data_IF_337230628384
#
_entry.id   IF_337230628384
#
_cell.length_a   1.000
_cell.length_b   1.000
_cell.length_c   1.000
_cell.angle_alpha   90.00
_cell.angle_beta   90.00
_cell.angle_gamma   90.00
#
_symmetry.space_group_name_H-M   'P 1'
#
loop_
_entity.id
_entity.type
_entity.pdbx_description
1 polymer ?
#
# COMPACT_ATOMS: atom_id res chain seq x y z
N UNK A 1 -29.12 22.28 -13.58
CA UNK A 1 -28.87 20.82 -13.51
C UNK A 1 -28.89 19.91 -15.23
N UNK A 2 -27.80 18.69 -14.69
CA UNK A 2 -28.12 17.80 -15.89
C UNK A 2 -28.95 17.00 -15.94
N UNK A 3 -28.87 16.17 -17.05
CA UNK A 3 -30.16 15.21 -17.45
C UNK A 3 -29.31 14.52 -17.54
N UNK A 4 -29.86 13.44 -16.33
CA UNK A 4 -28.99 12.04 -16.45
C UNK A 4 -29.09 11.13 -17.64
N UNK A 5 -28.27 10.13 -18.16
CA UNK A 5 -27.92 9.79 -19.31
C UNK A 5 -27.52 8.23 -19.00
N UNK A 6 -28.00 7.25 -19.69
CA UNK A 6 -27.68 5.60 -19.70
C UNK A 6 -26.78 5.14 -20.79
N UNK A 7 -26.09 4.55 -19.95
CA UNK A 7 -24.64 3.91 -20.96
C UNK A 7 -24.63 2.30 -20.84
N UNK A 8 -25.03 1.34 -21.25
CA UNK A 8 -25.01 0.31 -21.46
C UNK A 8 -23.64 -0.50 -22.04
N UNK A 9 -23.21 -1.68 -21.74
CA UNK A 9 -22.14 -2.79 -21.89
C UNK A 9 -22.03 -3.90 -21.24
N UNK A 10 -21.76 -4.73 -22.16
CA UNK A 10 -21.26 -5.93 -21.66
C UNK A 10 -20.21 -6.34 -20.39
N UNK A 11 -19.37 -5.56 -20.37
CA UNK A 11 -18.91 -5.24 -18.87
C UNK A 11 -18.41 -3.60 -18.49
N UNK A 12 -18.35 -3.77 -17.48
CA UNK A 12 -17.78 -2.39 -16.24
C UNK A 12 -16.45 -2.44 -16.05
N UNK A 13 -15.86 -2.16 -16.48
CA UNK A 13 -14.28 -1.71 -16.11
C UNK A 13 -14.44 -0.75 -15.05
N UNK A 14 -14.03 -1.06 -13.69
CA UNK A 14 -14.05 0.35 -12.62
C UNK A 14 -12.63 0.42 -12.15
N UNK A 15 -12.57 2.11 -12.62
CA UNK A 15 -11.09 2.44 -12.96
C UNK A 15 -11.49 3.47 -11.08
N UNK A 16 -12.61 3.86 -10.78
CA UNK A 16 -13.27 5.11 -10.09
C UNK A 16 -12.01 5.37 -8.73
N UNK A 17 -10.95 4.52 -8.63
CA UNK A 17 -10.17 4.47 -7.36
C UNK A 17 -10.32 4.10 -5.68
N UNK A 18 -9.94 4.07 -4.89
CA UNK A 18 -9.56 3.50 -3.79
C UNK A 18 -10.78 2.75 -2.96
N UNK A 19 -11.75 4.44 -2.85
CA UNK A 19 -13.18 4.21 -2.75
C UNK A 19 -14.25 4.40 -3.79
N UNK A 20 -14.23 3.05 -4.51
CA UNK A 20 -15.37 3.57 -5.37
C UNK A 20 -16.39 3.31 -5.60
N UNK A 21 -17.08 4.39 -5.64
CA UNK A 21 -18.60 4.96 -5.77
C UNK A 21 -19.76 3.32 -6.27
N UNK A 22 -18.53 2.93 -7.50
CA UNK A 22 -19.61 1.72 -7.90
C UNK A 22 -19.64 0.63 -7.05
N UNK A 23 -18.51 0.58 -6.43
CA UNK A 23 -18.76 -1.14 -5.56
C UNK A 23 -19.59 -0.73 -4.45
N UNK A 24 -19.65 0.53 -3.93
CA UNK A 24 -21.06 0.72 -2.96
C UNK A 24 -22.40 0.34 -3.31
N UNK A 25 -22.35 0.67 -4.87
CA UNK A 25 -23.62 0.71 -5.56
C UNK A 25 -24.17 -0.54 -5.93
N UNK A 26 -23.23 -1.66 -6.12
CA UNK A 26 -23.57 -2.94 -6.55
C UNK A 26 -23.76 -3.81 -5.73
N UNK A 27 -24.87 -4.72 -5.30
CA UNK A 27 -25.00 -5.68 -4.44
C UNK A 27 -24.51 -6.87 -5.55
N UNK A 28 -23.01 -7.29 -4.85
CA UNK A 28 -22.62 -8.06 -5.71
C UNK A 28 -23.08 -9.73 -5.10
N UNK A 29 -23.97 -9.93 -4.04
CA UNK A 29 -24.22 -11.03 -3.02
C UNK A 29 -25.57 -11.32 -4.21
N UNK A 30 -26.22 -10.11 -5.01
CA UNK A 30 -27.37 -10.65 -5.85
C UNK A 30 -26.95 -10.87 -7.20
N UNK A 31 -25.16 -10.93 -7.11
CA UNK A 31 -24.69 -11.06 -8.98
C UNK A 31 -24.54 -12.97 -8.73
N UNK A 32 -25.02 -13.42 -9.86
CA UNK A 32 -24.52 -15.05 -10.13
C UNK A 32 -24.87 -15.95 -8.95
N UNK A 33 -25.14 -17.14 -9.38
CA UNK A 33 -26.06 -18.48 -9.01
C UNK A 33 -24.98 -18.32 -7.47
N UNK A 34 -25.24 -17.78 -6.43
CA UNK A 34 -24.61 -17.74 -5.28
C UNK A 34 -23.87 -16.63 -4.53
N UNK A 35 -23.91 -15.86 -5.05
CA UNK A 35 -23.15 -14.57 -4.96
C UNK A 35 -21.75 -14.71 -5.63
N UNK A 36 -21.38 -13.11 -5.92
CA UNK A 36 -19.87 -12.87 -6.58
C UNK A 36 -18.24 -13.49 -5.58
N UNK A 37 -17.67 -13.62 -6.32
CA UNK A 37 -16.50 -13.66 -5.86
C UNK A 37 -15.69 -12.39 -5.23
N UNK A 38 -16.33 -11.48 -5.70
CA UNK A 38 -15.54 -10.30 -5.51
C UNK A 38 -15.58 -9.78 -4.29
N UNK A 39 -14.67 -9.29 -3.83
CA UNK A 39 -14.10 -9.03 -2.42
C UNK A 39 -14.33 -7.39 -2.48
N UNK A 40 -15.57 -6.95 -1.16
CA UNK A 40 -15.58 -5.80 -0.56
C UNK A 40 -14.73 -5.40 0.02
N UNK A 41 -14.24 -3.94 -0.43
CA UNK A 41 -13.58 -3.64 1.01
C UNK A 41 -13.87 -2.60 2.16
N UNK A 42 -13.10 -2.76 3.39
CA UNK A 42 -13.84 -2.20 4.22
C UNK A 42 -12.65 -1.14 4.27
N UNK A 43 -13.70 0.45 5.46
CA UNK A 43 -12.97 1.18 5.34
C UNK A 43 -11.37 1.69 6.33
N UNK A 44 -11.12 0.53 7.28
CA UNK A 44 -10.03 0.03 8.10
C UNK A 44 -8.99 -0.24 6.74
N UNK A 45 -9.16 -0.55 5.68
CA UNK A 45 -7.97 -0.74 4.18
C UNK A 45 -7.50 0.69 4.09
N UNK A 46 -7.84 1.35 4.14
CA UNK A 46 -7.89 2.64 3.40
C UNK A 46 -6.73 3.50 4.32
N UNK A 47 -5.70 4.84 3.84
CA UNK A 47 -5.08 5.56 4.47
C UNK A 47 -6.01 6.81 3.52
N UNK A 48 -5.59 7.91 4.22
CA UNK A 48 -5.71 9.64 3.72
C UNK A 48 -4.35 10.27 3.45
N UNK A 49 -4.61 10.63 2.26
CA UNK A 49 -2.84 11.96 2.24
C UNK A 49 -3.38 12.82 1.70
N UNK A 50 -2.77 13.72 1.92
CA UNK A 50 -2.75 15.70 1.41
C UNK A 50 -1.68 16.29 1.17
N UNK A 51 -1.66 16.72 -0.30
CA UNK A 51 -0.37 17.42 -0.61
C UNK A 51 -0.59 18.63 -1.07
N UNK A 52 0.91 19.21 -1.26
CA UNK A 52 0.69 20.58 -1.85
C UNK A 52 2.26 20.51 -2.37
N UNK A 53 1.61 21.75 -3.85
CA UNK A 53 2.99 21.74 -4.26
C UNK A 53 3.36 23.16 -4.20
N UNK A 54 4.86 23.32 -3.49
CA UNK A 54 5.28 24.79 -2.91
C UNK A 54 6.40 24.69 -4.03
N UNK A 55 6.63 26.31 -4.17
CA UNK A 55 7.80 26.53 -4.72
C UNK A 55 8.33 27.83 -3.70
N UNK A 56 9.95 27.61 -3.51
CA UNK A 56 10.64 28.13 -2.80
C UNK A 56 11.64 29.39 -3.86
N UNK A 57 12.75 30.13 -2.63
CA UNK A 57 13.18 31.00 -3.79
C UNK A 57 14.81 30.74 -4.38
N UNK A 58 15.04 29.86 -3.24
CA UNK A 58 16.48 29.07 -3.40
C UNK A 58 16.34 27.75 -3.80
N UNK A 59 17.04 26.65 -4.40
CA UNK A 59 17.97 25.59 -4.20
C UNK A 59 17.31 25.08 -2.89
N UNK A 60 16.58 23.58 -2.93
CA UNK A 60 16.66 22.88 -1.83
C UNK A 60 18.12 21.81 -1.43
N UNK A 61 18.64 21.95 -0.99
CA UNK A 61 19.64 20.85 -0.67
C UNK A 61 19.34 19.48 -1.10
N UNK A 62 18.25 18.61 -0.69
CA UNK A 62 17.88 17.79 -1.32
C UNK A 62 17.31 17.09 -2.48
N UNK A 63 16.99 18.41 -3.44
CA UNK A 63 16.86 18.48 -4.72
C UNK A 63 17.04 17.01 -5.86
N UNK A 64 17.71 16.26 -5.41
CA UNK A 64 18.20 15.15 -5.76
C UNK A 64 17.68 13.85 -5.72
N UNK A 65 16.44 13.66 -4.38
CA UNK A 65 16.44 12.84 -3.24
C UNK A 65 15.22 12.77 -2.84
N UNK A 66 14.17 11.93 -2.67
CA UNK A 66 12.66 11.51 -2.43
C UNK A 66 13.23 11.67 -0.82
N UNK A 67 12.74 12.53 -0.12
CA UNK A 67 12.72 12.51 1.70
C UNK A 67 11.50 12.31 2.36
N UNK A 68 11.46 11.18 2.71
CA UNK A 68 10.26 10.74 3.94
C UNK A 68 10.82 10.76 5.59
N UNK A 69 9.87 11.54 5.93
CA UNK A 69 9.84 11.54 7.77
C UNK A 69 8.38 11.01 8.42
N UNK A 70 8.99 10.26 8.89
CA UNK A 70 7.77 9.45 9.97
C UNK A 70 6.98 10.61 10.62
N UNK A 71 5.69 10.08 10.96
CA UNK A 71 5.13 11.03 11.75
C UNK A 71 4.77 10.57 12.80
N UNK A 72 4.16 11.50 14.00
CA UNK A 72 3.88 11.02 15.17
C UNK A 72 3.01 9.59 15.25
N UNK A 73 2.05 9.42 13.97
CA UNK A 73 1.13 8.06 14.34
C UNK A 73 1.86 7.39 12.90
N UNK A 74 0.93 6.29 12.35
CA UNK A 74 1.22 5.47 11.19
C UNK A 74 1.29 5.92 9.92
N UNK A 75 2.15 6.67 9.21
CA UNK A 75 2.37 7.47 8.15
C UNK A 75 3.61 8.45 8.04
N UNK A 76 3.65 9.18 7.17
CA UNK A 76 4.90 9.96 7.03
C UNK A 76 4.81 11.11 6.28
N UNK A 77 5.77 11.74 6.39
CA UNK A 77 5.42 13.44 5.34
C UNK A 77 6.03 13.00 4.51
N UNK A 78 6.56 13.23 3.14
CA UNK A 78 7.43 13.38 2.41
C UNK A 78 7.57 15.03 1.48
N UNK A 79 9.30 15.11 1.03
CA UNK A 79 9.56 15.89 0.50
C UNK A 79 9.66 15.38 -1.15
N UNK A 80 9.39 15.74 -2.11
CA UNK A 80 9.59 15.53 -3.43
C UNK A 80 10.18 16.44 -4.33
N UNK A 81 11.27 16.60 -4.82
CA UNK A 81 11.40 17.74 -5.67
C UNK A 81 10.82 17.61 -6.84
N UNK A 82 10.43 18.34 -8.06
CA UNK A 82 9.74 18.07 -9.11
C UNK A 82 11.19 19.27 -10.19
N UNK A 83 11.61 20.61 -9.30
CA UNK A 83 12.74 21.26 -10.01
C UNK A 83 13.47 21.47 -8.19
N UNK A 84 14.88 22.50 -8.81
CA UNK A 84 15.59 22.18 -7.49
C UNK A 84 14.84 23.22 -6.62
N UNK A 85 13.44 24.23 -6.90
CA UNK A 85 12.67 25.12 -6.30
C UNK A 85 11.37 24.59 -6.22
N UNK A 86 10.95 23.68 -6.75
CA UNK A 86 9.23 23.30 -6.90
C UNK A 86 9.81 22.02 -6.19
N UNK A 87 8.60 21.65 -5.07
CA UNK A 87 8.27 20.48 -4.06
C UNK A 87 6.97 19.98 -4.25
N UNK A 88 7.27 18.51 -3.82
CA UNK A 88 5.58 18.45 -3.61
C UNK A 88 5.65 17.71 -2.03
N UNK A 89 4.66 18.75 -1.66
CA UNK A 89 5.08 17.92 0.21
C UNK A 89 3.93 17.69 0.14
N UNK A 90 4.03 16.53 1.22
CA UNK A 90 2.43 15.76 1.48
C UNK A 90 2.74 15.17 2.49
N UNK A 91 1.73 14.55 3.21
CA UNK A 91 1.49 13.90 4.12
C UNK A 91 0.99 12.51 4.15
N UNK A 92 0.85 11.15 4.57
CA UNK A 92 -0.35 10.51 4.57
C UNK A 92 -0.60 9.68 6.03
N UNK A 93 -1.28 8.93 6.30
CA UNK A 93 -1.79 8.07 7.30
C UNK A 93 -2.61 7.00 7.37
N UNK A 94 -3.04 6.17 8.05
CA UNK A 94 -3.96 5.02 7.79
C UNK A 94 -4.97 5.41 9.01
N UNK A 95 -6.02 5.40 7.98
CA UNK A 95 -7.39 5.55 8.06
C UNK A 95 -8.10 4.45 9.40
N UNK A 96 -7.30 3.40 10.08
CA UNK A 96 -8.00 2.67 11.27
C UNK A 96 -6.75 3.17 12.34
N UNK A 97 -5.97 4.71 12.53
CA UNK A 97 -5.74 5.33 13.34
C UNK A 97 -6.47 6.94 13.59
N UNK A 98 -6.44 7.15 14.86
CA UNK A 98 -6.78 8.52 15.45
C UNK A 98 -6.69 9.90 14.54
N UNK A 99 -7.56 10.11 13.51
CA UNK A 99 -7.78 11.44 12.55
C UNK A 99 -6.38 12.55 13.03
N UNK A 100 -5.80 12.71 12.03
CA UNK A 100 -5.11 14.26 12.18
C UNK A 100 -5.39 15.25 11.04
N UNK A 101 -5.61 16.52 11.64
CA UNK A 101 -6.24 17.57 10.43
C UNK A 101 -4.83 17.43 9.64
N UNK A 102 -4.72 17.33 8.43
CA UNK A 102 -3.79 16.84 7.35
C UNK A 102 -3.13 17.79 6.82
N UNK A 103 -4.04 19.20 6.32
CA UNK A 103 -3.41 20.19 6.08
C UNK A 103 -2.32 21.03 6.97
N UNK A 104 -3.28 21.47 8.41
CA UNK A 104 -2.59 21.92 9.45
C UNK A 104 -1.15 21.34 9.78
N UNK A 105 -1.39 20.00 10.05
CA UNK A 105 -0.22 19.64 10.51
C UNK A 105 0.80 19.41 9.27
N UNK A 106 0.92 19.37 8.34
CA UNK A 106 1.94 19.87 6.92
C UNK A 106 1.98 21.48 6.92
N UNK A 107 1.19 21.76 7.17
CA UNK A 107 1.85 23.20 7.11
C UNK A 107 2.96 23.60 8.71
N UNK A 108 2.36 22.93 10.07
CA UNK A 108 2.89 23.16 11.04
C UNK A 108 4.67 22.30 11.03
N UNK A 109 4.72 21.79 10.05
CA UNK A 109 5.95 20.85 9.55
C UNK A 109 6.76 21.82 8.29
N UNK A 110 6.26 22.51 7.32
CA UNK A 110 6.92 23.69 6.93
C UNK A 110 7.45 24.94 7.51
N UNK A 111 6.12 25.52 8.20
CA UNK A 111 6.45 26.57 8.96
C UNK A 111 7.69 26.26 10.15
N UNK A 112 7.74 25.45 10.35
CA UNK A 112 9.03 24.63 10.87
C UNK A 112 10.50 25.17 10.44
N UNK A 113 10.88 24.74 9.68
CA UNK A 113 11.96 24.88 8.57
C UNK A 113 12.31 25.89 7.90
N UNK A 114 14.01 26.35 8.43
CA UNK A 114 14.05 27.05 7.77
C UNK A 114 13.93 27.86 5.75
N UNK A 115 14.30 26.67 5.27
CA UNK A 115 14.35 26.25 3.91
C UNK A 115 12.78 26.49 3.27
N UNK A 116 12.05 26.35 3.98
CA UNK A 116 10.42 26.95 3.38
C UNK A 116 9.84 28.18 3.96
N UNK A 117 10.83 28.85 4.56
CA UNK A 117 10.11 30.58 4.89
C UNK A 117 9.78 31.55 3.66
N UNK A 118 10.21 30.98 3.17
CA UNK A 118 9.98 31.50 1.62
C UNK A 118 9.17 30.78 0.68
N UNK A 119 8.17 29.91 1.23
CA UNK A 119 7.46 28.80 0.58
C UNK A 119 6.47 29.52 -0.01
N UNK A 120 6.04 29.00 -1.04
CA UNK A 120 4.25 30.18 -1.65
C UNK A 120 3.65 28.49 -2.01
N UNK A 121 2.67 28.37 -1.82
CA UNK A 121 1.76 27.39 -2.32
C UNK A 121 1.71 27.54 -4.22
N UNK A 122 1.90 26.62 -5.18
CA UNK A 122 1.61 27.23 -6.72
C UNK A 122 0.33 27.40 -6.52
N UNK A 123 0.41 27.78 -7.59
CA UNK A 123 -1.05 28.17 -8.46
C UNK A 123 -1.20 27.71 -9.98
N UNK A 124 -2.43 26.74 -9.97
CA UNK A 124 -2.82 25.90 -11.75
C UNK A 124 -3.94 26.13 -11.41
N UNK A 125 -4.28 26.42 -13.10
CA UNK A 125 -5.62 26.49 -13.32
C UNK A 125 -6.93 27.89 -12.61
N UNK A 126 -5.59 28.38 -11.59
CA UNK A 126 -6.43 29.58 -10.66
C UNK A 126 -6.93 28.94 -9.66
N UNK A 127 -6.38 27.72 -9.18
CA UNK A 127 -6.47 27.12 -7.90
C UNK A 127 -5.38 26.91 -7.42
N UNK A 128 -5.61 26.98 -6.10
CA UNK A 128 -3.63 26.31 -4.73
C UNK A 128 -3.96 24.84 -5.44
N UNK A 129 -2.82 24.59 -6.07
CA UNK A 129 -1.87 23.25 -5.65
C UNK A 129 -2.29 22.23 -5.23
N UNK A 130 -3.13 21.66 -4.05
CA UNK A 130 -3.56 21.18 -3.43
C UNK A 130 -4.34 19.96 -3.60
N UNK A 131 -3.96 18.73 -2.87
CA UNK A 131 -5.16 17.82 -3.47
C UNK A 131 -4.60 16.88 -1.89
N UNK A 132 -6.29 16.46 -1.81
CA UNK A 132 -6.47 14.97 -0.48
C UNK A 132 -7.08 13.76 -1.54
N UNK A 133 -6.52 12.55 -0.94
CA UNK A 133 -7.27 11.64 -1.71
C UNK A 133 -6.95 10.36 -0.64
N UNK A 134 -7.74 9.37 -0.53
CA UNK A 134 -7.72 8.35 0.11
C UNK A 134 -6.78 7.13 -1.12
N UNK A 135 -6.22 6.17 -0.54
CA UNK A 135 -5.51 5.36 -0.25
C UNK A 135 -6.01 3.62 -0.41
N UNK A 136 -5.64 3.20 -1.11
CA UNK A 136 -5.96 1.77 -0.51
C UNK A 136 -4.39 1.00 -0.23
N UNK A 137 -4.31 1.40 0.98
CA UNK A 137 -3.70 0.46 1.81
C UNK A 137 -3.23 -0.83 2.46
N UNK A 138 -3.63 -1.67 1.58
CA UNK A 138 -3.85 -3.06 1.70
C UNK A 138 -3.59 -4.26 0.86
N UNK A 139 -3.62 -5.05 0.94
CA UNK A 139 -3.12 -5.68 -0.44
C UNK A 139 -4.24 -5.85 -1.24
N UNK A 140 -4.01 -5.96 -2.21
CA UNK A 140 -5.10 -5.94 -3.91
C UNK A 140 -6.38 -6.78 -3.43
N UNK A 141 -7.28 -6.70 -3.84
CA UNK A 141 -8.73 -7.26 -3.71
C UNK A 141 -8.51 -9.12 -4.10
N UNK A 142 -8.84 -10.06 -3.14
CA UNK A 142 -8.71 -11.35 -3.27
C UNK A 142 -9.48 -11.56 -4.74
N UNK A 143 -10.42 -11.04 -4.99
CA UNK A 143 -10.91 -11.43 -6.24
C UNK A 143 -11.76 -9.53 -6.83
N UNK A 144 -11.11 -9.51 -7.89
CA UNK A 144 -11.40 -8.09 -8.38
C UNK A 144 -12.82 -8.15 -9.27
N UNK A 145 -13.13 -9.49 -9.81
CA UNK A 145 -13.74 -9.62 -10.78
C UNK A 145 -15.77 -9.96 -10.72
N UNK A 146 -16.15 -9.76 -10.89
CA UNK A 146 -17.77 -10.18 -10.48
C UNK A 146 -18.31 -10.72 -11.94
N UNK A 147 -19.62 -10.89 -12.60
CA UNK A 147 -20.23 -11.09 -13.70
C UNK A 147 -20.29 -10.05 -14.09
N UNK A 148 -19.71 -9.87 -15.44
CA UNK A 148 -20.08 -8.47 -15.90
C UNK A 148 -18.96 -7.04 -15.64
N UNK A 149 -18.26 -7.42 -14.56
CA UNK A 149 -17.66 -6.80 -13.45
C UNK A 149 -16.38 -6.73 -13.17
N UNK A 150 -15.20 -5.65 -13.46
CA UNK A 150 -14.01 -6.06 -13.04
C UNK A 150 -13.24 -4.50 -12.74
N UNK A 151 -12.68 -4.63 -11.25
CA UNK A 151 -11.97 -3.10 -10.65
C UNK A 151 -10.85 -3.29 -11.50
N UNK A 152 -10.01 -2.42 -11.19
CA UNK A 152 -8.29 -1.94 -11.55
C UNK A 152 -7.93 -0.45 -11.30
N UNK A 153 -6.49 -0.58 -10.68
CA UNK A 153 -6.29 0.39 -10.11
C UNK A 153 -6.57 0.67 -8.70
N UNK A 154 -6.57 2.03 -8.19
CA UNK A 154 -6.96 2.08 -7.09
C UNK A 154 -8.57 1.02 -6.75
N UNK A 155 -8.99 0.92 -7.38
CA UNK A 155 -10.13 0.22 -7.06
C UNK A 155 -10.27 -1.00 -7.20
N UNK A 156 -9.41 -1.84 -7.07
CA UNK A 156 -8.73 -2.83 -7.28
C UNK A 156 -7.46 -3.57 -6.08
N UNK A 157 -7.32 -2.06 -5.57
CA UNK A 157 -6.39 -1.32 -4.53
C UNK A 157 -5.06 -2.23 -4.96
N UNK A 158 -4.06 -1.97 -6.08
CA UNK A 158 -3.13 -1.82 -6.42
C UNK A 158 -2.18 -1.13 -6.05
N UNK A 159 -2.61 -0.68 -5.35
CA UNK A 159 -1.15 0.57 -4.20
C UNK A 159 -0.56 -0.04 -3.50
N UNK A 160 0.76 0.34 -3.48
CA UNK A 160 1.89 -0.62 -2.50
C UNK A 160 1.06 -0.21 -1.13
N UNK A 161 0.97 -1.11 -0.29
CA UNK A 161 0.53 -0.80 1.45
C UNK A 161 1.57 -0.22 2.17
N UNK A 162 2.34 -0.53 2.40
CA UNK A 162 3.60 0.33 2.57
C UNK A 162 3.94 2.08 2.10
N UNK A 163 4.26 1.87 1.19
CA UNK A 163 4.68 3.21 0.81
C UNK A 163 3.69 4.13 -0.07
N UNK A 164 2.35 3.50 -0.38
CA UNK A 164 1.32 3.99 -0.75
C UNK A 164 1.79 4.49 -2.48
N UNK A 165 2.34 3.88 -3.09
CA UNK A 165 2.84 3.80 -4.77
C UNK A 165 1.68 3.11 -5.22
N UNK A 166 0.72 4.07 -6.31
CA UNK A 166 -0.16 3.01 -6.85
C UNK A 166 -0.23 3.21 -8.51
N UNK A 167 0.54 4.19 -8.85
CA UNK A 167 0.83 4.46 -10.38
C UNK A 167 0.66 3.18 -11.54
N UNK A 168 2.16 2.65 -10.53
CA UNK A 168 2.33 1.57 -11.66
C UNK A 168 1.50 0.67 -11.73
N UNK A 169 1.11 0.30 -10.13
CA UNK A 169 0.26 -0.93 -10.14
C UNK A 169 -1.47 -0.54 -11.06
N UNK A 170 -1.88 0.73 -11.09
CA UNK A 170 -2.79 1.12 -11.98
C UNK A 170 -2.82 0.68 -13.23
N UNK A 171 -1.35 0.97 -13.99
CA UNK A 171 -1.56 0.70 -15.03
C UNK A 171 -1.03 -0.81 -15.33
N UNK A 172 -0.68 -1.44 -14.89
CA UNK A 172 -0.85 -2.95 -14.78
C UNK A 172 -2.06 -3.29 -15.21
N UNK A 173 -2.80 -2.89 -13.77
CA UNK A 173 -4.33 -3.46 -13.41
C UNK A 173 -5.12 -2.79 -14.79
N UNK A 174 -4.98 -1.68 -15.35
CA UNK A 174 -5.63 -1.21 -16.68
C UNK A 174 -5.48 -2.18 -17.61
N UNK A 175 -3.81 -2.62 -17.66
CA UNK A 175 -3.85 -3.43 -19.01
C UNK A 175 -4.62 -4.38 -19.05
N UNK A 176 -4.51 -5.25 -17.77
CA UNK A 176 -5.12 -6.66 -17.45
C UNK A 176 -6.65 -6.89 -17.76
N UNK A 177 -7.20 -5.43 -17.17
CA UNK A 177 -8.61 -5.09 -17.43
C UNK A 177 -9.53 -4.88 -18.67
N UNK A 178 -8.65 -4.14 -19.48
CA UNK A 178 -8.57 -4.03 -20.65
C UNK A 178 -9.00 -5.08 -21.91
N UNK A 179 -7.58 -5.72 -21.76
CA UNK A 179 -7.82 -7.32 -22.39
C UNK A 179 -8.59 -8.16 -22.09
N UNK A 180 -8.35 -8.27 -20.97
CA UNK A 180 -9.41 -9.67 -20.30
C UNK A 180 -11.15 -9.53 -20.71
N UNK A 181 -11.56 -8.33 -20.34
CA UNK A 181 -12.42 -7.79 -21.07
C UNK A 181 -13.02 -7.27 -22.25
N UNK A 182 -11.95 -6.93 -23.05
CA UNK A 182 -12.38 -7.13 -24.58
C UNK A 182 -12.43 -9.11 -24.75
N UNK A 183 -11.58 -9.93 -23.87
CA UNK A 183 -11.59 -11.29 -24.70
C UNK A 183 -13.12 -11.96 -24.34
N UNK A 184 -13.28 -11.49 -23.22
CA UNK A 184 -14.44 -11.94 -22.99
C UNK A 184 -15.91 -11.70 -23.48
N UNK A 185 -16.00 -10.32 -23.58
CA UNK A 185 -17.16 -9.59 -24.69
C UNK A 185 -16.60 -10.43 -26.49
N UNK A 186 -15.84 -10.54 -26.59
CA UNK A 186 -15.34 -11.05 -28.09
C UNK A 186 -15.83 -12.82 -27.99
N UNK A 187 -15.85 -13.27 -26.32
CA UNK A 187 -16.53 -14.69 -26.40
C UNK A 187 -17.88 -15.06 -26.32
N UNK A 188 -18.50 -13.82 -25.79
CA UNK A 188 -19.35 -14.09 -25.24
C UNK A 188 -19.39 -14.35 -23.32
N UNK A 189 -18.51 -14.82 -23.08
CA UNK A 189 -18.12 -15.15 -21.79
C UNK A 189 -18.41 -14.25 -20.48
N UNK A 190 -18.95 -13.10 -20.43
CA UNK A 190 -18.83 -12.42 -19.42
C UNK A 190 -18.73 -12.82 -17.70
N UNK A 191 -19.25 -13.86 -17.71
CA UNK A 191 -18.91 -14.48 -16.30
C UNK A 191 -17.87 -14.22 -15.69
N UNK A 192 -17.59 -14.40 -14.44
CA UNK A 192 -16.26 -14.57 -13.62
C UNK A 192 -15.57 -15.77 -14.46
N UNK A 193 -15.78 -16.72 -15.09
CA UNK A 193 -15.20 -17.45 -15.17
C UNK A 193 -14.24 -16.68 -16.47
N UNK A 194 -14.66 -16.36 -17.47
CA UNK A 194 -14.30 -15.14 -18.35
C UNK A 194 -13.29 -14.38 -18.23
N UNK A 195 -13.79 -13.69 -17.06
CA UNK A 195 -13.40 -12.88 -16.00
C UNK A 195 -11.85 -13.13 -15.75
N UNK A 196 -11.81 -14.38 -15.20
CA UNK A 196 -10.50 -14.53 -13.89
C UNK A 196 -9.37 -14.54 -14.54
N UNK A 197 -9.12 -13.86 -15.91
CA UNK A 197 -8.10 -14.40 -15.98
C UNK A 197 -7.37 -12.70 -15.59
N UNK A 198 -8.18 -11.86 -15.29
CA UNK A 198 -7.86 -10.59 -14.42
C UNK A 198 -7.28 -10.89 -13.19
N UNK A 199 -7.63 -11.42 -12.29
CA UNK A 199 -7.30 -12.04 -11.09
C UNK A 199 -5.62 -12.50 -11.56
N UNK A 200 -5.43 -13.94 -12.10
CA UNK A 200 -4.78 -14.99 -12.55
C UNK A 200 -3.28 -13.86 -13.20
N UNK A 201 -3.78 -12.61 -14.02
CA UNK A 201 -2.67 -11.88 -14.58
C UNK A 201 -1.94 -10.96 -13.21
N UNK A 202 -2.79 -10.46 -12.06
CA UNK A 202 -1.47 -9.90 -11.75
C UNK A 202 -1.47 -10.80 -10.56
N UNK A 203 -2.01 -11.72 -10.36
CA UNK A 203 -1.34 -12.52 -8.70
C UNK A 203 -0.04 -13.81 -9.84
N UNK A 204 -0.27 -14.37 -10.59
CA UNK A 204 0.64 -15.05 -11.38
C UNK A 204 1.35 -14.46 -12.58
N UNK A 205 0.55 -14.30 -13.75
CA UNK A 205 1.33 -14.21 -14.65
C UNK A 205 2.87 -12.94 -14.52
N UNK A 206 1.68 -11.56 -14.10
CA UNK A 206 2.93 -10.28 -14.09
C UNK A 206 3.49 -11.19 -12.41
N UNK A 207 2.75 -11.13 -11.82
CA UNK A 207 3.09 -11.46 -10.14
C UNK A 207 3.14 -10.37 -9.27
N UNK A 208 2.77 -8.79 -9.80
CA UNK A 208 2.53 -7.60 -8.76
C UNK A 208 1.81 -7.30 -7.75
N UNK A 209 0.43 -8.19 -8.31
CA UNK A 209 -0.70 -8.46 -7.30
C UNK A 209 -0.02 -9.24 -5.92
N UNK A 210 0.92 -10.11 -6.11
CA UNK A 210 1.40 -11.03 -5.41
C UNK A 210 2.54 -10.81 -4.46
N UNK A 211 3.13 -9.92 -4.93
CA UNK A 211 4.12 -8.60 -4.37
C UNK A 211 3.51 -7.93 -3.98
N UNK A 212 2.39 -7.43 -4.08
CA UNK A 212 1.67 -5.94 -3.47
C UNK A 212 1.10 -7.20 -1.64
N UNK A 213 0.43 -7.98 -2.09
CA UNK A 213 -0.19 -8.93 -1.25
C UNK A 213 1.15 -9.15 -0.08
N UNK A 214 2.15 -9.47 -0.17
CA UNK A 214 3.06 -9.82 0.42
C UNK A 214 4.09 -8.83 1.35
N UNK A 215 3.66 -7.21 0.58
CA UNK A 215 3.72 -6.61 1.57
C UNK A 215 3.11 -6.17 2.89
N UNK A 216 1.82 -6.44 2.53
CA UNK A 216 1.35 -5.77 3.39
C UNK A 216 1.08 -6.29 5.06
N UNK A 217 1.49 -7.85 5.14
CA UNK A 217 2.08 -7.70 6.55
C UNK A 217 3.36 -6.56 7.53
N UNK A 218 3.95 -6.54 6.92
CA UNK A 218 4.59 -4.91 6.95
C UNK A 218 3.65 -4.08 7.98
N UNK A 219 3.26 -3.73 6.76
CA UNK A 219 1.95 -2.77 6.99
C UNK A 219 1.27 -2.79 7.96
N UNK A 220 0.54 -4.41 8.40
CA UNK A 220 0.13 -4.67 9.44
C UNK A 220 0.93 -4.66 10.70
N UNK A 221 2.03 -5.23 10.83
CA UNK A 221 2.94 -5.50 11.77
C UNK A 221 3.28 -4.47 12.49
N UNK A 222 3.92 -2.99 11.43
CA UNK A 222 4.33 -1.60 11.55
C UNK A 222 3.22 -1.23 12.65
N UNK A 223 1.75 -1.45 11.49
CA UNK A 223 0.34 -0.17 12.40
C UNK A 223 0.13 -0.90 13.91
N UNK A 224 0.84 -2.54 14.43
CA UNK A 224 0.81 -2.58 15.80
C UNK A 224 1.92 -2.40 16.60
N UNK A 225 2.44 -1.50 16.05
CA UNK A 225 4.17 -1.35 17.25
C UNK A 225 4.42 0.63 17.50
N UNK A 226 5.03 0.77 18.11
CA UNK A 226 4.85 2.14 18.95
C UNK A 226 5.88 2.86 17.57
N UNK A 227 6.03 4.25 17.47
CA UNK A 227 6.35 4.61 16.32
C UNK A 227 7.56 4.98 16.87
N UNK A 228 8.56 4.97 17.78
CA UNK A 228 9.53 4.93 18.64
C UNK A 228 10.41 3.65 18.20
N UNK A 229 9.72 2.39 18.61
CA UNK A 229 10.15 1.20 17.86
C UNK A 229 10.24 1.41 16.56
N UNK A 230 9.15 1.43 15.87
CA UNK A 230 9.63 1.51 14.11
C UNK A 230 10.36 2.09 13.80
N UNK A 231 10.99 3.26 14.53
CA UNK A 231 11.76 4.06 14.00
C UNK A 231 13.74 3.42 14.51
N UNK A 232 13.40 2.68 15.64
CA UNK A 232 14.62 1.49 16.06
C UNK A 232 14.67 0.90 14.60
N UNK A 233 13.92 0.32 14.58
CA UNK A 233 13.66 -1.06 13.27
C UNK A 233 14.55 -0.17 12.00
N UNK A 234 13.43 0.61 11.66
CA UNK A 234 13.92 1.42 10.52
C UNK A 234 15.55 1.57 10.39
N UNK A 235 15.90 1.84 11.35
CA UNK A 235 17.40 2.22 11.60
C UNK A 235 18.69 1.11 11.47
N UNK A 236 18.02 0.26 12.22
CA UNK A 236 19.04 -0.91 11.48
C UNK A 236 19.10 -1.60 10.82
N UNK A 237 17.54 -1.61 10.02
CA UNK A 237 17.56 -2.21 8.54
C UNK A 237 18.30 -1.64 7.89
N UNK A 238 19.35 -2.64 6.73
CA UNK A 238 19.93 -2.37 5.66
C UNK A 238 19.07 -1.44 4.56
N UNK A 239 19.85 -0.72 3.74
CA UNK A 239 19.23 0.18 2.60
C UNK A 239 18.81 -1.05 1.25
N UNK A 240 19.39 -1.97 1.46
CA UNK A 240 18.93 -2.96 0.31
C UNK A 240 17.22 -3.74 0.85
N UNK A 241 17.17 -3.70 2.59
CA UNK A 241 15.93 -4.56 3.04
C UNK A 241 14.75 -3.43 2.95
N UNK A 242 15.24 -1.96 3.38
CA UNK A 242 14.36 -1.28 3.32
C UNK A 242 13.77 -1.16 1.43
N UNK A 243 14.46 -0.75 0.82
CA UNK A 243 13.98 -1.12 -0.65
C UNK A 243 13.22 -2.01 -0.96
N UNK A 244 13.50 -3.33 -0.61
CA UNK A 244 12.69 -4.49 -0.59
C UNK A 244 11.67 -4.38 -0.23
N UNK A 245 11.18 -3.68 1.14
CA UNK A 245 9.74 -3.46 1.62
C UNK A 245 9.18 -2.28 1.13
N UNK A 246 9.66 -1.54 1.01
CA UNK A 246 8.94 0.06 -0.01
C UNK A 246 9.12 -0.26 -1.38
N UNK A 247 9.51 -0.91 -2.41
CA UNK A 247 9.84 -1.47 -3.41
C UNK A 247 8.80 -2.12 -4.34
N UNK A 248 8.45 -2.41 -5.56
CA UNK A 248 7.81 -3.27 -6.10
C UNK A 248 8.78 -3.83 -7.15
N UNK A 249 9.68 -3.37 -6.96
CA UNK A 249 11.39 -4.49 -7.76
C UNK A 249 11.67 -5.10 -6.78
N UNK A 250 11.65 -6.25 -7.07
CA UNK A 250 12.63 -7.46 -6.45
C UNK A 250 13.47 -7.41 -7.47
N UNK A 251 15.29 -7.22 -6.82
CA UNK A 251 16.32 -7.74 -7.10
C UNK A 251 16.20 -9.02 -6.55
N UNK A 252 16.43 -10.24 -8.03
CA UNK A 252 16.78 -11.41 -7.23
C UNK A 252 17.77 -11.66 -6.84
N UNK A 253 18.48 -12.35 -5.54
CA UNK A 253 18.86 -13.19 -5.53
C UNK A 253 19.81 -14.09 -4.01
N UNK A 254 20.07 -15.34 -4.07
CA UNK A 254 20.03 -15.94 -3.34
C UNK A 254 21.02 -16.23 -2.02
N UNK A 255 20.97 -16.92 -1.40
CA UNK A 255 21.53 -17.59 0.12
C UNK A 255 22.67 -16.71 0.52
N UNK A 256 23.25 -15.55 -0.18
CA UNK A 256 23.97 -14.30 0.29
C UNK A 256 23.66 -13.33 0.88
N UNK A 257 22.04 -13.13 0.54
CA UNK A 257 21.51 -11.96 0.83
C UNK A 257 21.42 -11.76 2.73
N UNK A 258 20.75 -13.25 2.91
CA UNK A 258 20.98 -13.56 4.22
C UNK A 258 21.72 -13.50 5.18
N UNK A 259 23.19 -13.68 4.82
CA UNK A 259 24.44 -13.10 5.42
C UNK A 259 24.27 -11.56 5.60
N UNK A 260 24.49 -11.14 4.74
CA UNK A 260 24.73 -9.57 4.27
C UNK A 260 23.94 -8.57 5.39
N UNK A 261 22.62 -9.73 5.26
CA UNK A 261 21.83 -8.76 6.03
C UNK A 261 21.72 -8.87 7.90
N UNK A 262 22.25 -10.11 8.24
CA UNK A 262 22.82 -10.27 9.36
C UNK A 262 23.96 -9.37 10.12
N UNK A 263 24.84 -9.18 8.80
CA UNK A 263 26.28 -8.36 8.92
C UNK A 263 26.05 -6.96 9.20
N UNK A 264 24.98 -6.46 8.23
CA UNK A 264 24.39 -5.07 8.31
C UNK A 264 23.76 -4.71 9.29
N UNK A 265 22.70 -5.25 10.10
CA UNK A 265 22.15 -5.38 10.69
C UNK A 265 22.72 -4.98 12.25
N UNK A 266 24.03 -5.67 12.38
CA UNK A 266 25.37 -5.87 13.40
C UNK A 266 25.73 -4.54 13.29
N UNK A 267 25.94 -4.48 12.33
CA UNK A 267 26.97 -2.88 11.86
C UNK A 267 25.94 -1.51 12.16
N UNK A 268 24.88 -1.82 11.99
CA UNK A 268 23.95 -0.80 12.10
C UNK A 268 23.59 -0.61 13.60
N UNK A 269 23.20 -1.62 14.31
CA UNK A 269 23.36 -1.66 15.76
C UNK A 269 24.33 -1.12 16.56
N UNK A 270 25.64 -1.32 16.07
CA UNK A 270 26.70 -0.41 17.00
C UNK A 270 26.83 0.87 16.66
N UNK A 271 26.82 1.27 14.84
CA UNK A 271 26.75 2.41 14.61
C UNK A 271 25.64 3.58 15.61
N UNK A 272 24.09 2.86 15.26
CA UNK A 272 23.65 3.18 16.01
C UNK A 272 23.58 3.65 17.33
N UNK A 273 23.89 2.38 18.22
CA UNK A 273 24.43 2.53 19.74
C UNK A 273 25.40 3.77 19.95
N UNK A 274 26.55 4.35 19.32
CA UNK A 274 27.72 4.96 19.49
C UNK A 274 26.92 6.10 19.49
N UNK A 275 25.88 6.89 18.63
CA UNK A 275 25.09 7.94 18.60
C UNK A 275 24.06 7.98 19.62
N UNK A 276 23.69 6.82 20.34
CA UNK A 276 22.54 7.37 21.26
C UNK A 276 21.21 7.17 20.97
N UNK A 277 21.22 6.83 19.77
CA UNK A 277 19.93 6.60 18.95
C UNK A 277 18.71 6.16 19.84
N UNK A 278 19.26 4.84 20.50
CA UNK A 278 17.78 4.40 20.97
C UNK A 278 17.81 4.71 22.83
N UNK A 279 18.47 5.47 23.26
CA UNK A 279 18.14 6.57 24.14
C UNK A 279 17.46 7.50 23.92
N UNK A 280 18.07 8.48 22.59
CA UNK A 280 17.31 9.31 22.43
C UNK A 280 15.45 8.95 22.05
N UNK A 281 15.21 7.78 21.33
CA UNK A 281 13.88 7.19 20.99
C UNK A 281 13.62 6.76 22.71
N UNK A 282 14.27 6.70 23.35
CA UNK A 282 13.22 6.08 24.78
C UNK A 282 13.17 4.32 24.76
N UNK A 283 13.71 3.98 23.78
CA UNK A 283 13.70 2.49 23.78
C UNK A 283 14.55 1.51 24.58
N UNK A 284 14.67 0.49 24.91
CA UNK A 284 14.83 -0.17 25.90
C UNK A 284 15.86 -1.51 24.92
N UNK A 285 16.94 -1.76 25.34
CA UNK A 285 16.75 -3.29 24.32
C UNK A 285 16.43 -4.41 24.43
N UNK A 286 15.52 -4.62 25.36
CA UNK A 286 14.89 -5.73 25.60
C UNK A 286 13.59 -5.59 24.18
N UNK A 287 12.75 -4.45 24.47
CA UNK A 287 11.76 -4.03 23.60
C UNK A 287 12.75 -3.64 22.17
N UNK A 288 14.07 -3.66 21.72
CA UNK A 288 14.59 -3.69 20.54
C UNK A 288 14.70 -4.94 20.27
N UNK A 289 15.03 -6.08 21.29
CA UNK A 289 15.01 -7.31 21.06
C UNK A 289 13.80 -8.21 20.48
N UNK A 290 12.63 -7.46 21.25
CA UNK A 290 10.96 -8.26 20.88
C UNK A 290 10.51 -7.83 19.64
N UNK A 291 11.10 -6.52 18.97
CA UNK A 291 10.76 -5.91 17.84
C UNK A 291 11.55 -6.33 16.85
N UNK A 292 12.75 -6.26 16.62
CA UNK A 292 13.77 -7.11 15.61
C UNK A 292 12.97 -9.00 15.80
N UNK A 293 12.77 -9.98 16.82
CA UNK A 293 11.97 -10.56 16.73
C UNK A 293 10.57 -10.54 15.63
N UNK A 294 9.81 -9.96 16.04
CA UNK A 294 8.74 -9.27 15.71
C UNK A 294 9.10 -9.13 14.03
N UNK A 295 9.82 -8.31 13.78
CA UNK A 295 9.71 -7.80 12.51
C UNK A 295 10.53 -9.17 11.55
N UNK A 296 11.19 -10.43 12.55
CA UNK A 296 11.50 -11.69 11.30
C UNK A 296 10.59 -12.06 11.66
N UNK A 297 9.63 -12.99 12.16
CA UNK A 297 8.20 -12.97 12.58
C UNK A 297 7.70 -12.62 11.15
N UNK A 298 7.57 -11.25 10.81
CA UNK A 298 6.86 -10.73 9.75
C UNK A 298 7.05 -11.41 8.64
N UNK A 299 8.22 -11.07 8.65
CA UNK A 299 8.99 -11.81 7.35
C UNK A 299 8.86 -12.91 7.11
N UNK A 300 8.27 -14.06 7.99
CA UNK A 300 8.02 -15.39 7.33
C UNK A 300 6.94 -15.83 7.21
N UNK A 301 5.57 -14.69 7.65
CA UNK A 301 4.21 -14.54 7.19
C UNK A 301 4.47 -13.72 5.50
N UNK A 302 5.18 -12.83 5.48
CA UNK A 302 4.98 -12.19 4.60
C UNK A 302 5.94 -12.91 3.25
N UNK A 303 6.76 -13.58 3.27
CA UNK A 303 7.07 -14.94 2.30
C UNK A 303 6.34 -16.04 2.06
N UNK A 304 5.08 -16.67 3.27
CA UNK A 304 3.95 -17.32 2.87
C UNK A 304 2.94 -17.19 2.28
N UNK A 305 2.60 -15.65 2.50
CA UNK A 305 1.93 -14.48 1.78
C UNK A 305 2.00 -14.95 0.08
N UNK A 306 3.70 -14.77 0.08
CA UNK A 306 4.12 -14.88 -1.41
C UNK A 306 3.91 -15.74 -1.74
N UNK A 307 3.77 -17.39 -1.30
CA UNK A 307 3.80 -18.55 -1.87
C UNK A 307 2.20 -18.62 -2.08
N UNK A 308 1.72 -18.32 -1.10
CA UNK A 308 0.00 -18.28 -1.24
C UNK A 308 -0.61 -18.15 -2.70
N UNK A 309 -0.37 -16.73 -2.82
CA UNK A 309 -0.76 -15.60 -4.12
C UNK A 309 -0.25 -15.96 -4.98
N UNK A 310 1.16 -16.55 -5.34
CA UNK A 310 2.01 -17.03 -6.37
C UNK A 310 0.92 -18.10 -6.49
N UNK A 311 0.35 -19.09 -6.28
CA UNK A 311 -0.21 -20.38 -6.24
C UNK A 311 -1.74 -19.81 -6.52
N UNK A 312 -2.43 -18.83 -6.82
CA UNK A 312 -3.61 -17.78 -6.87
C UNK A 312 -4.43 -19.29 -7.93
N UNK A 313 -5.72 -19.33 -7.69
CA UNK A 313 -6.61 -20.35 -8.22
C UNK A 313 -6.46 -20.18 -9.55
N UNK A 314 -6.42 -21.04 -10.79
CA UNK A 314 -6.54 -20.98 -12.54
C UNK A 314 -7.74 -20.56 -13.16
N UNK A 315 -8.80 -20.72 -12.00
CA UNK A 315 -9.92 -20.83 -12.57
C UNK A 315 -10.93 -20.59 -10.99
N UNK A 316 -12.02 -20.37 -11.00
CA UNK A 316 -13.15 -19.86 -10.07
C UNK A 316 -13.24 -20.96 -9.21
N UNK A 317 -13.10 -22.05 -9.72
CA UNK A 317 -13.49 -23.32 -9.04
C UNK A 317 -12.83 -23.76 -7.70
N UNK A 318 -11.26 -22.94 -7.46
CA UNK A 318 -10.67 -23.15 -6.80
C UNK A 318 -10.83 -22.21 -5.29
N UNK A 319 -11.39 -21.16 -5.85
CA UNK A 319 -11.02 -19.80 -4.86
C UNK A 319 -11.74 -20.19 -3.60
N UNK A 320 -12.49 -20.71 -3.12
CA UNK A 320 -13.33 -20.84 -1.84
C UNK A 320 -12.06 -21.89 -1.13
N UNK A 321 -11.11 -22.57 -1.11
CA UNK A 321 -10.39 -23.51 -0.92
C UNK A 321 -9.35 -22.53 -0.84
N UNK A 322 -8.86 -21.43 -1.70
CA UNK A 322 -7.90 -20.72 -1.61
C UNK A 322 -7.90 -19.41 -0.73
N UNK A 323 -9.41 -19.24 -0.68
CA UNK A 323 -9.85 -18.06 0.47
C UNK A 323 -9.93 -18.53 1.78
N UNK A 324 -9.98 -19.55 2.13
CA UNK A 324 -9.96 -20.44 3.03
C UNK A 324 -8.64 -20.34 4.10
N UNK A 325 -7.76 -20.94 3.16
CA UNK A 325 -5.90 -20.78 3.27
C UNK A 325 -5.64 -19.48 3.68
N UNK A 326 -6.20 -18.83 2.44
CA UNK A 326 -5.78 -16.82 2.99
C UNK A 326 -6.42 -16.75 4.33
N UNK A 327 -7.42 -17.06 4.33
CA UNK A 327 -8.20 -16.64 5.84
C UNK A 327 -7.37 -17.13 7.11
N UNK A 328 -6.91 -18.56 7.18
CA UNK A 328 -5.94 -19.01 8.37
C UNK A 328 -4.60 -18.72 7.96
N UNK A 329 -4.55 -18.39 7.08
CA UNK A 329 -2.83 -17.40 7.41
C UNK A 329 -3.07 -16.17 7.82
N UNK A 330 -4.20 -15.63 7.59
CA UNK A 330 -4.66 -13.76 8.17
C UNK A 330 -4.93 -14.42 9.86
N UNK A 331 -5.53 -15.51 9.85
CA UNK A 331 -5.76 -15.57 11.47
C UNK A 331 -4.18 -16.01 12.61
N UNK A 332 -3.44 -16.93 11.09
CA UNK A 332 -2.14 -17.49 12.05
C UNK A 332 -1.18 -16.10 12.23
N UNK A 333 -1.16 -15.14 11.28
CA UNK A 333 -0.49 -14.16 11.53
C UNK A 333 -0.88 -12.99 12.59
N UNK A 334 -2.29 -12.72 12.59
CA UNK A 334 -2.79 -11.77 13.95
C UNK A 334 -2.37 -12.71 15.16
N UNK A 335 -2.46 -14.21 15.36
CA UNK A 335 -2.10 -14.85 16.34
C UNK A 335 -0.59 -14.33 16.94
N UNK A 336 0.32 -14.27 15.90
CA UNK A 336 1.57 -14.23 16.00
C UNK A 336 2.68 -13.17 16.44
N UNK A 337 0.98 -12.21 16.38
CA UNK A 337 1.45 -10.25 16.65
C UNK A 337 0.86 -10.36 17.99
N UNK A 338 -0.06 -10.96 18.59
CA UNK A 338 -0.86 -11.30 19.76
C UNK A 338 -1.88 -9.88 19.71
N UNK A 339 -2.09 -9.94 18.38
CA UNK A 339 -3.38 -8.78 17.97
C UNK A 339 -4.50 -8.99 18.35
N UNK A 340 -5.36 -8.35 18.76
CA UNK A 340 -6.88 -8.41 19.83
C UNK A 340 -7.80 -8.45 18.18
N UNK A 341 -8.78 -9.20 18.38
CA UNK A 341 -9.64 -9.31 16.94
C UNK A 341 -10.28 -7.93 16.59
N UNK A 342 -10.54 -6.83 17.33
CA UNK A 342 -10.37 -5.22 16.72
C UNK A 342 -9.43 -4.83 16.07
N UNK A 343 -7.93 -5.15 16.24
CA UNK A 343 -7.04 -5.18 15.67
C UNK A 343 -6.82 -5.42 14.45
N UNK A 344 -7.56 -6.57 14.05
CA UNK A 344 -7.40 -7.38 12.87
C UNK A 344 -7.38 -6.26 11.50
N UNK A 345 -7.01 -6.17 10.82
CA UNK A 345 -7.53 -5.59 9.71
C UNK A 345 -8.44 -6.17 8.29
N UNK A 346 -8.64 -7.29 8.70
CA UNK A 346 -9.25 -8.45 7.50
C UNK A 346 -10.68 -9.06 8.38
#
# INVERSE_FOLDING_TARGET
AGEPVTYRGDVVIDAAGAQSILQDMIDFDALGNGGATFEQPHYTHFGSAYREIIEVEEPVEYQNAIVGKPLEEMGYIWYFPRTPTQINVGLGFQMNKEPIPLADRLRQDIESRPEYQSARLDEKFEKKNKLGAALALRRPLDSMVAPGYLAAGGAAATTHPVSGKGIRGAAISGHSAGKTAAEAVATGNVGEAGLWGHNRYLFVEHGTGTKLASRDPFNVAASSIDIPILRAIAALLPEDQLKEIVGTETSIDDLTTKLSVGVGVVRNLWNEYRKGTFEELGVSRDELYEAMMGFRETRGYADRFEELYSDYPASRDGFEAWLDARNDLDAAFYDALDLAPEEHKY
#
